data_IF_703284236389
#
_entry.id   IF_703284236389
#
_cell.length_a   1.000
_cell.length_b   1.000
_cell.length_c   1.000
_cell.angle_alpha   90.00
_cell.angle_beta   90.00
_cell.angle_gamma   90.00
#
_symmetry.space_group_name_H-M   'P 1'
#
loop_
_entity.id
_entity.type
_entity.pdbx_description
1 polymer ?
#
# COMPACT_ATOMS: atom_id res chain seq x y z
N UNK A 1 32.55 30.21 25.42
CA UNK A 1 31.58 28.83 26.13
C UNK A 1 29.88 29.79 25.11
N UNK A 2 30.11 31.03 25.31
CA UNK A 2 28.75 31.57 24.75
C UNK A 2 28.81 31.69 22.76
N UNK A 3 30.13 31.49 21.97
CA UNK A 3 29.62 31.40 20.89
C UNK A 3 29.80 29.36 20.15
N UNK A 4 30.17 28.42 20.93
CA UNK A 4 29.54 27.24 21.10
C UNK A 4 28.28 27.16 21.27
N UNK A 5 27.76 27.36 22.09
CA UNK A 5 26.47 27.72 22.68
C UNK A 5 25.76 28.47 21.29
N UNK A 6 25.88 29.22 20.89
CA UNK A 6 25.21 29.96 19.79
C UNK A 6 25.20 29.24 18.51
N UNK A 7 26.86 28.43 18.20
CA UNK A 7 26.72 27.83 16.88
C UNK A 7 25.85 26.61 17.05
N UNK A 8 25.29 26.05 18.53
CA UNK A 8 24.66 24.97 18.93
C UNK A 8 23.07 25.09 18.71
N UNK A 9 22.44 25.96 18.85
CA UNK A 9 21.11 26.67 18.61
C UNK A 9 20.94 26.98 17.46
N UNK A 10 21.89 27.59 16.17
CA UNK A 10 21.94 27.73 14.73
C UNK A 10 21.66 26.07 14.32
N UNK A 11 22.48 24.93 14.60
CA UNK A 11 22.36 23.98 14.41
C UNK A 11 21.21 23.14 14.46
N UNK A 12 20.52 23.38 15.57
CA UNK A 12 19.33 22.87 16.12
C UNK A 12 18.44 23.32 15.32
N UNK A 13 18.15 24.44 15.07
CA UNK A 13 17.15 25.08 14.23
C UNK A 13 17.12 24.76 12.66
N UNK A 14 18.75 25.05 12.44
CA UNK A 14 18.77 24.29 11.04
C UNK A 14 17.79 22.48 10.80
N UNK A 15 18.47 21.91 12.12
CA UNK A 15 17.79 20.12 11.52
C UNK A 15 16.39 20.16 11.77
N UNK A 16 15.93 21.05 12.43
CA UNK A 16 14.48 21.24 13.02
C UNK A 16 13.84 21.88 11.48
N UNK A 17 14.15 23.05 10.85
CA UNK A 17 13.71 23.39 9.49
C UNK A 17 13.81 22.19 8.25
N UNK A 18 14.91 21.31 8.44
CA UNK A 18 15.01 20.19 7.30
C UNK A 18 14.16 19.15 7.81
N UNK A 19 13.41 18.74 9.27
CA UNK A 19 12.28 18.00 9.81
C UNK A 19 11.19 18.17 9.35
N UNK A 20 11.25 19.71 9.72
CA UNK A 20 9.64 20.01 8.81
C UNK A 20 9.66 19.99 7.59
N UNK A 21 10.41 20.24 7.01
CA UNK A 21 10.43 20.21 5.39
C UNK A 21 10.12 18.90 4.92
N UNK A 22 11.27 17.92 5.82
CA UNK A 22 10.37 15.96 5.03
C UNK A 22 9.38 16.17 5.50
N UNK A 23 8.52 16.44 6.66
CA UNK A 23 7.48 16.15 7.32
C UNK A 23 5.95 16.77 6.31
N UNK A 24 6.26 18.21 5.80
CA UNK A 24 5.38 18.66 4.81
C UNK A 24 5.42 17.78 3.09
N UNK A 25 6.88 17.64 3.22
CA UNK A 25 7.06 17.19 1.53
C UNK A 25 6.16 14.91 2.19
N UNK A 26 6.49 14.47 2.95
CA UNK A 26 6.21 13.06 2.78
C UNK A 26 5.24 12.38 3.72
N UNK A 27 4.95 13.65 4.90
CA UNK A 27 3.38 13.10 5.75
C UNK A 27 2.19 13.68 5.07
N UNK A 28 2.39 15.34 4.89
CA UNK A 28 1.20 16.30 4.69
C UNK A 28 0.65 16.08 3.22
N UNK A 29 1.70 15.68 2.32
CA UNK A 29 1.34 15.17 1.29
C UNK A 29 -0.08 14.39 0.25
N UNK A 30 -0.72 14.69 -0.21
CA UNK A 30 -1.74 13.71 -0.88
C UNK A 30 -1.35 13.06 -1.50
N UNK A 31 -0.14 12.95 -2.25
CA UNK A 31 0.19 12.10 -3.47
C UNK A 31 1.21 11.10 -3.29
N UNK A 32 1.06 9.73 -2.45
CA UNK A 32 1.53 8.98 -2.11
C UNK A 32 2.35 8.40 -3.40
N UNK A 33 3.32 8.47 -4.23
CA UNK A 33 4.15 7.65 -4.83
C UNK A 33 4.92 6.34 -4.24
N UNK A 34 4.73 6.42 -2.99
CA UNK A 34 5.59 4.94 -2.24
C UNK A 34 4.05 3.79 -1.72
N UNK A 35 3.08 4.12 -2.17
CA UNK A 35 2.08 2.84 -1.76
C UNK A 35 1.67 2.99 -0.22
N UNK A 36 1.88 4.24 0.81
CA UNK A 36 1.98 3.99 1.64
C UNK A 36 0.63 3.71 2.60
N UNK A 37 -0.55 4.32 1.90
CA UNK A 37 -1.63 4.02 2.05
C UNK A 37 -2.31 2.82 2.31
N UNK A 38 -1.31 1.88 2.09
CA UNK A 38 -1.68 0.84 2.65
C UNK A 38 -1.24 0.28 4.32
N UNK A 39 -0.34 1.15 4.72
CA UNK A 39 0.19 1.11 5.73
C UNK A 39 -0.37 2.03 7.08
N UNK A 40 -1.23 3.41 5.89
CA UNK A 40 -2.16 3.98 7.50
C UNK A 40 -3.50 3.59 7.79
N UNK A 41 -3.94 2.52 7.05
CA UNK A 41 -4.96 1.64 7.50
C UNK A 41 -6.36 2.52 7.60
N UNK A 42 -6.20 3.94 6.86
CA UNK A 42 -7.33 4.87 6.92
C UNK A 42 -8.43 4.19 5.53
N UNK A 43 -7.94 3.27 4.78
CA UNK A 43 -8.15 2.45 3.11
C UNK A 43 -8.48 0.91 3.21
N UNK A 44 -9.22 0.42 4.71
CA UNK A 44 -9.25 -1.09 4.31
C UNK A 44 -10.57 -1.29 3.45
N UNK A 45 -11.19 -0.68 3.18
CA UNK A 45 -12.29 -0.78 2.59
C UNK A 45 -11.95 -1.79 0.87
N UNK A 46 -10.81 -1.12 0.21
CA UNK A 46 -10.22 -1.73 -0.30
C UNK A 46 -9.61 -3.28 -0.31
N UNK A 47 -9.88 -4.04 0.66
CA UNK A 47 -8.92 -5.19 0.88
C UNK A 47 -9.87 -6.44 0.29
N UNK A 48 -9.75 -7.24 -0.42
CA UNK A 48 -10.21 -8.81 -0.92
C UNK A 48 -9.96 -9.20 0.18
N UNK A 49 -10.37 -10.63 -0.38
CA UNK A 49 -10.69 -12.07 0.61
C UNK A 49 -9.63 -13.17 -0.40
N UNK A 50 -8.65 -13.41 0.20
CA UNK A 50 -8.13 -14.53 -0.11
C UNK A 50 -9.01 -16.20 -0.40
N UNK A 51 -9.03 -16.20 -1.60
CA UNK A 51 -10.04 -17.65 -1.99
C UNK A 51 -9.62 -18.49 -2.08
N UNK A 52 -8.44 -18.94 -2.08
CA UNK A 52 -7.36 -20.22 -2.62
C UNK A 52 -6.03 -19.94 -1.34
N UNK A 53 -5.35 -20.75 -1.36
CA UNK A 53 -3.86 -20.81 -0.26
C UNK A 53 -3.03 -20.20 -1.70
N UNK A 54 -2.52 -19.26 -1.24
CA UNK A 54 -1.15 -18.92 -2.04
C UNK A 54 -0.20 -20.24 -2.43
N UNK A 55 -0.01 -19.99 -3.68
CA UNK A 55 0.38 -20.65 -4.69
C UNK A 55 2.09 -20.23 -4.17
N UNK A 56 3.09 -21.28 -4.29
CA UNK A 56 4.41 -20.54 -3.74
C UNK A 56 5.61 -21.17 -4.81
N UNK A 57 6.10 -20.55 -6.24
CA UNK A 57 6.54 -20.76 -7.29
C UNK A 57 8.34 -19.86 -6.80
N UNK A 58 9.22 -20.45 -5.97
CA UNK A 58 10.58 -20.06 -6.05
C UNK A 58 10.49 -18.97 -5.40
N UNK A 59 11.19 -18.04 -6.60
CA UNK A 59 10.96 -16.33 -6.27
C UNK A 59 9.51 -15.60 -6.40
N UNK A 60 8.39 -16.58 -6.77
CA UNK A 60 6.93 -16.06 -6.80
C UNK A 60 6.01 -16.17 -6.06
N UNK A 61 5.17 -15.53 -5.78
CA UNK A 61 3.71 -15.90 -5.25
C UNK A 61 2.35 -15.69 -5.64
N UNK A 62 1.62 -16.53 -6.37
CA UNK A 62 0.60 -16.32 -6.90
C UNK A 62 -0.49 -16.71 -5.69
N UNK A 63 -1.18 -15.54 -5.79
CA UNK A 63 -2.91 -15.08 -5.11
C UNK A 63 -4.08 -14.67 -5.70
N UNK A 64 -5.03 -15.72 -5.50
CA UNK A 64 -6.41 -15.67 -5.71
C UNK A 64 -7.40 -14.90 -4.97
N UNK A 65 -7.66 -13.73 -5.14
CA UNK A 65 -8.28 -13.15 -4.17
C UNK A 65 -9.92 -12.61 -4.74
N UNK A 66 -10.51 -12.14 -4.02
CA UNK A 66 -11.73 -11.78 -4.11
C UNK A 66 -12.08 -9.79 -3.72
N UNK A 67 -12.25 -9.32 -4.83
CA UNK A 67 -12.15 -7.89 -4.89
C UNK A 67 -13.94 -7.79 -3.72
N UNK A 68 -13.85 -6.25 -2.89
CA UNK A 68 -15.62 -6.18 -2.27
C UNK A 68 -15.45 -4.76 -3.24
N UNK A 69 -16.22 -4.65 -4.20
CA UNK A 69 -16.96 -3.24 -4.72
C UNK A 69 -17.68 -2.41 -3.65
N UNK A 70 -16.57 -1.45 -3.23
CA UNK A 70 -17.86 -0.46 -2.36
C UNK A 70 -17.98 0.63 -3.12
N UNK A 71 -18.72 0.86 -4.37
CA UNK A 71 -19.11 2.07 -4.52
C UNK A 71 -18.39 3.08 -5.24
N UNK A 72 -17.25 2.65 -6.04
CA UNK A 72 -16.66 3.55 -7.11
C UNK A 72 -15.58 2.59 -7.67
N UNK A 73 -15.94 1.23 -8.22
CA UNK A 73 -15.17 0.45 -9.42
C UNK A 73 -16.12 0.83 -10.24
N UNK A 74 -15.35 1.77 -11.21
CA UNK A 74 -16.27 2.27 -12.21
C UNK A 74 -16.48 1.24 -13.39
N UNK A 75 -16.90 0.29 -13.38
CA UNK A 75 -17.64 -1.12 -14.54
C UNK A 75 -18.96 0.06 -14.67
N UNK A 76 -19.03 0.16 -16.22
CA UNK A 76 -20.24 0.79 -16.90
C UNK A 76 -21.20 -0.23 -16.74
N UNK A 77 -22.40 0.18 -15.87
CA UNK A 77 -23.14 -1.64 -15.85
C UNK A 77 -24.18 -1.20 -16.93
N UNK A 78 -23.73 -2.27 -18.17
CA UNK A 78 -24.76 -2.12 -18.90
C UNK A 78 -26.18 -2.14 -19.00
N UNK A 79 -25.98 -2.99 -17.73
CA UNK A 79 -27.59 -3.62 -17.50
C UNK A 79 -27.65 -3.17 -16.08
N UNK A 80 -29.32 -2.53 -16.03
CA UNK A 80 -29.94 -1.90 -15.42
C UNK A 80 -29.75 -2.81 -13.78
N UNK A 81 -29.42 -3.37 -13.31
CA UNK A 81 -29.22 -4.38 -12.17
C UNK A 81 -28.24 -3.73 -11.76
N UNK A 82 -28.09 -2.10 -10.84
CA UNK A 82 -27.12 -1.97 -9.87
C UNK A 82 -26.54 -2.79 -8.90
N UNK A 83 -26.50 -3.90 -8.86
CA UNK A 83 -25.27 -4.62 -8.05
C UNK A 83 -24.18 -4.91 -8.35
N UNK A 84 -22.93 -3.85 -8.01
CA UNK A 84 -21.43 -3.86 -8.51
C UNK A 84 -20.83 -5.43 -7.96
N UNK A 85 -20.75 -6.48 -9.00
CA UNK A 85 -20.33 -7.87 -8.53
C UNK A 85 -18.60 -7.78 -8.48
N UNK A 86 -18.67 -8.48 -6.77
CA UNK A 86 -17.25 -8.92 -6.41
C UNK A 86 -16.42 -9.74 -7.64
N UNK A 87 -15.44 -9.04 -8.05
CA UNK A 87 -14.28 -10.11 -9.09
C UNK A 87 -13.35 -11.18 -8.25
N UNK A 88 -12.64 -12.02 -8.68
CA UNK A 88 -11.56 -12.83 -8.61
C UNK A 88 -10.86 -12.40 -9.44
N UNK A 89 -9.41 -12.02 -9.08
CA UNK A 89 -7.99 -11.32 -9.69
C UNK A 89 -7.22 -12.46 -8.15
N UNK A 90 -7.11 -12.55 -9.80
CA UNK A 90 -5.29 -13.23 -9.73
C UNK A 90 -4.39 -12.40 -9.83
N UNK A 91 -2.91 -12.36 -8.98
CA UNK A 91 -2.14 -11.20 -8.58
C UNK A 91 -0.61 -12.35 -8.44
N UNK A 92 -0.08 -11.86 -9.12
CA UNK A 92 1.92 -12.83 -9.06
C UNK A 92 2.66 -11.77 -8.75
N UNK A 93 3.01 -12.24 -7.09
CA UNK A 93 4.17 -11.00 -6.85
C UNK A 93 5.73 -12.04 -6.76
N UNK A 94 6.39 -11.16 -8.02
CA UNK A 94 7.85 -11.47 -7.48
C UNK A 94 8.64 -10.88 -6.63
N UNK A 95 10.08 -11.69 -6.00
CA UNK A 95 10.59 -11.41 -5.13
C UNK A 95 11.64 -9.71 -5.77
N UNK A 96 11.36 -9.77 -6.89
CA UNK A 96 12.47 -8.31 -7.30
C UNK A 96 11.32 -7.74 -7.66
N UNK A 97 10.31 -8.16 -8.56
CA UNK A 97 9.14 -6.69 -8.64
C UNK A 97 8.42 -6.73 -7.39
N UNK A 98 9.29 -6.41 -6.60
CA UNK A 98 8.08 -6.23 -5.57
C UNK A 98 7.88 -4.71 -4.99
N UNK A 99 8.85 -3.89 -4.81
CA UNK A 99 9.61 -2.36 -4.58
C UNK A 99 8.78 -1.73 -5.75
N UNK A 100 8.42 -1.99 -6.50
CA UNK A 100 7.89 -1.31 -7.86
C UNK A 100 6.51 -1.36 -8.51
N UNK A 101 6.01 -2.65 -8.06
CA UNK A 101 4.18 -2.58 -8.08
C UNK A 101 3.67 -2.86 -7.05
N UNK A 102 3.93 -3.09 -5.68
CA UNK A 102 3.16 -3.74 -5.05
C UNK A 102 2.99 -2.58 -3.49
N UNK A 103 4.48 -1.86 -3.27
CA UNK A 103 5.12 -1.27 -2.14
C UNK A 103 5.79 -1.88 -1.24
N UNK A 104 7.04 -1.64 -0.09
CA UNK A 104 7.74 -2.41 0.26
C UNK A 104 7.20 -3.64 1.37
N UNK A 105 7.69 -4.61 1.57
CA UNK A 105 7.26 -6.00 2.27
C UNK A 105 6.24 -7.18 1.72
N UNK A 106 5.23 -6.56 1.01
CA UNK A 106 4.33 -7.76 0.42
C UNK A 106 4.56 -8.64 -0.20
N UNK A 107 6.22 -9.16 -0.67
CA UNK A 107 6.70 -10.18 -1.13
C UNK A 107 6.65 -11.46 -0.02
N UNK A 108 6.87 -10.64 0.90
CA UNK A 108 6.86 -11.30 2.73
C UNK A 108 5.34 -11.53 3.24
N UNK A 109 4.71 -10.33 2.89
CA UNK A 109 3.15 -10.81 3.64
C UNK A 109 2.90 -11.33 2.54
N UNK A 110 2.69 -11.85 1.14
CA UNK A 110 2.04 -12.96 0.25
C UNK A 110 2.72 -14.23 0.55
N UNK A 111 4.27 -14.47 1.06
CA UNK A 111 4.59 -15.85 1.82
C UNK A 111 3.86 -16.30 2.81
N UNK A 112 3.71 -15.22 3.58
CA UNK A 112 2.55 -15.44 4.89
C UNK A 112 1.42 -15.87 5.09
N UNK A 113 0.51 -15.06 4.11
CA UNK A 113 -0.45 -15.19 3.59
C UNK A 113 -1.48 -16.80 3.66
N UNK A 114 -2.50 -16.76 4.23
CA UNK A 114 -3.40 -17.91 4.25
C UNK A 114 -4.87 -17.53 3.63
N UNK A 115 -5.25 -18.57 3.32
CA UNK A 115 -6.60 -18.64 2.80
C UNK A 115 -7.14 -17.79 3.60
N UNK A 116 -8.45 -17.76 3.23
CA UNK A 116 -9.52 -16.85 4.33
C UNK A 116 -8.57 -15.48 4.51
N UNK A 117 -7.22 -15.08 4.52
CA UNK A 117 -7.05 -13.85 4.92
C UNK A 117 -7.19 -12.60 3.85
N UNK A 118 -7.04 -11.63 4.60
CA UNK A 118 -7.57 -9.89 3.68
C UNK A 118 -5.72 -10.23 2.77
N UNK A 119 -6.72 -9.19 1.88
CA UNK A 119 -5.08 -9.33 0.81
C UNK A 119 -5.99 -7.89 0.15
N UNK A 120 -4.74 -6.35 0.04
CA UNK A 120 -4.85 -5.64 -0.42
C UNK A 120 -5.15 -5.47 -1.72
N UNK A 121 -6.20 -4.60 -2.28
CA UNK A 121 -6.73 -4.57 -4.15
C UNK A 121 -5.43 -3.32 -4.37
N UNK A 122 -4.33 -3.77 -4.98
CA UNK A 122 -3.15 -3.56 -5.82
C UNK A 122 -3.64 -3.10 -6.82
N UNK A 123 -4.62 -3.59 -7.54
CA UNK A 123 -4.90 -3.43 -9.06
C UNK A 123 -5.77 -2.13 -9.58
N UNK A 124 -5.19 -0.98 -9.76
CA UNK A 124 -5.63 -0.01 -10.05
C UNK A 124 -5.71 0.05 -11.35
#
# INVERSE_FOLDING_TARGET
RRKKEYRQLLASQTLQAKAEAIQEEFLDSNEDDLGLELVSGRNTQHWGRLVRAPLKKKKHVILDYCTSCSSSCGGNAKDGTGQEEGRIIRHTIGKASHGEAAGPGMYHAARRARWGGLWPDVVK
#
